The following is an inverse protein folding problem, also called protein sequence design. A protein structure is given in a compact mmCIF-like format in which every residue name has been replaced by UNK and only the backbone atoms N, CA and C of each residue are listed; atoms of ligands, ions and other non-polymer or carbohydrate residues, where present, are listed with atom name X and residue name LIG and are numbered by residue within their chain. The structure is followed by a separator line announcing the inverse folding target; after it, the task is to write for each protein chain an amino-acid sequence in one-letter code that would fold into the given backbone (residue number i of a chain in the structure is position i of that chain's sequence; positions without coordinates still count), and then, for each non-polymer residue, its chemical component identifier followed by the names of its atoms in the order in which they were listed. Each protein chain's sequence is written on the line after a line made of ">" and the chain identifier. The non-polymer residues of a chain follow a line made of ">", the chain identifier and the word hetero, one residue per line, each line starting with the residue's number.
data_IF_836329817177
#
_entry.id   IF_836329817177
#
_cell.length_a   1.000
_cell.length_b   1.000
_cell.length_c   1.000
_cell.angle_alpha   90.00
_cell.angle_beta   90.00
_cell.angle_gamma   90.00
#
_symmetry.space_group_name_H-M   'P 1'
#
loop_
_entity.id
_entity.type
_entity.pdbx_description
1 polymer ?
#
# COMPACT_ATOMS: atom_id res chain seq x y z
N UNK A 1 16.01 19.39 2.62
CA UNK A 1 15.19 18.00 2.31
C UNK A 1 13.73 17.63 2.62
N UNK A 2 12.55 17.82 1.59
CA UNK A 2 11.27 17.53 1.93
C UNK A 2 11.04 16.01 2.03
N UNK A 3 10.75 15.80 3.45
CA UNK A 3 9.94 14.43 3.51
C UNK A 3 8.85 14.39 2.78
N UNK A 4 8.10 13.39 2.25
CA UNK A 4 7.06 13.35 2.42
C UNK A 4 5.63 12.90 3.11
N UNK A 5 4.67 13.70 2.78
CA UNK A 5 4.26 13.75 4.49
C UNK A 5 3.16 12.30 4.35
N UNK A 6 2.48 11.80 5.54
CA UNK A 6 1.51 10.64 5.69
C UNK A 6 1.11 10.75 4.55
N UNK A 7 -0.03 11.16 3.83
CA UNK A 7 -0.95 11.67 3.18
C UNK A 7 -0.61 11.37 1.61
N UNK A 8 0.64 11.90 1.42
CA UNK A 8 1.24 11.62 0.14
C UNK A 8 1.95 10.08 0.15
N UNK A 9 2.45 9.59 1.22
CA UNK A 9 2.97 8.28 1.15
C UNK A 9 1.95 7.31 1.02
N UNK A 10 0.44 7.64 1.21
CA UNK A 10 -0.99 6.80 1.48
C UNK A 10 -1.08 7.00 0.09
N UNK A 11 -1.33 8.33 -0.78
CA UNK A 11 -1.92 8.18 -1.97
C UNK A 11 -0.56 7.57 -3.20
N UNK A 12 0.43 7.51 -2.78
CA UNK A 12 1.92 6.57 -3.47
C UNK A 12 1.66 5.47 -3.29
N UNK A 13 1.28 4.80 -2.02
CA UNK A 13 1.10 3.47 -2.34
C UNK A 13 -0.32 3.13 -2.34
N UNK A 14 -1.73 3.36 -2.77
CA UNK A 14 -2.51 3.70 -3.15
C UNK A 14 -2.74 3.81 -4.91
N UNK A 15 -1.62 4.53 -4.92
CA UNK A 15 -2.16 4.47 -6.71
C UNK A 15 -0.94 3.37 -7.40
N UNK A 16 0.31 2.75 -6.50
CA UNK A 16 0.64 1.83 -6.59
C UNK A 16 0.10 0.30 -7.06
N UNK A 17 -0.68 0.20 -5.52
CA UNK A 17 -1.65 -0.85 -5.49
C UNK A 17 -2.78 -0.78 -7.00
N UNK A 18 -2.95 0.21 -6.95
CA UNK A 18 -4.19 0.41 -8.35
C UNK A 18 -3.79 -0.38 -9.44
N UNK A 19 -2.17 -0.01 -10.36
CA UNK A 19 -1.65 -0.42 -11.20
C UNK A 19 -1.21 -1.60 -10.84
N UNK A 20 -0.50 -2.10 -9.80
CA UNK A 20 -0.35 -3.41 -9.77
C UNK A 20 -1.57 -4.77 -9.56
N UNK A 21 -2.62 -4.06 -9.30
CA UNK A 21 -3.65 -5.40 -8.74
C UNK A 21 -4.79 -4.80 -9.60
N UNK A 22 -5.01 -3.63 -9.82
CA UNK A 22 -5.75 -3.64 -10.66
C UNK A 22 -7.46 -3.40 -9.90
N UNK A 23 -7.42 -2.39 -9.01
CA UNK A 23 -8.21 -2.19 -7.88
C UNK A 23 -8.48 -1.24 -6.99
N UNK A 24 -9.36 -0.35 -7.32
CA UNK A 24 -9.47 0.63 -6.28
C UNK A 24 -10.29 1.16 -5.13
N UNK A 25 -10.39 -0.29 -4.59
CA UNK A 25 -11.39 -0.70 -3.61
C UNK A 25 -10.31 -0.73 -2.28
N UNK A 26 -8.94 -0.76 -2.49
CA UNK A 26 -7.65 -1.02 -1.31
C UNK A 26 -8.50 0.04 -0.20
N UNK A 27 -8.53 -0.14 1.23
CA UNK A 27 -8.75 0.29 2.43
C UNK A 27 -7.24 -0.12 3.32
N UNK A 28 -7.06 1.29 3.54
CA UNK A 28 -5.46 1.49 4.49
C UNK A 28 -6.19 1.64 5.81
N UNK A 29 -5.51 0.32 6.17
CA UNK A 29 -5.70 0.38 8.32
C UNK A 29 -4.76 0.59 8.70
N UNK A 30 -3.57 0.96 8.30
CA UNK A 30 -2.23 1.59 9.18
C UNK A 30 -1.11 2.65 8.21
N UNK A 31 -0.69 3.50 8.77
CA UNK A 31 0.16 4.37 7.96
C UNK A 31 1.33 4.41 9.27
N UNK A 32 2.22 3.78 8.97
CA UNK A 32 3.32 4.27 9.87
C UNK A 32 5.02 5.03 9.27
N UNK A 33 5.39 6.31 10.24
CA UNK A 33 6.56 6.34 9.84
C UNK A 33 8.00 5.51 10.74
N UNK A 34 8.93 4.60 10.36
CA UNK A 34 9.87 3.61 10.93
C UNK A 34 10.99 4.12 10.55
N UNK A 35 11.87 5.07 11.06
CA UNK A 35 13.67 4.76 10.31
C UNK A 35 13.68 5.69 9.61
N UNK A 36 12.85 6.49 9.22
CA UNK A 36 12.90 7.03 7.97
C UNK A 36 12.25 6.43 6.71
N UNK A 37 11.86 5.38 6.89
CA UNK A 37 10.73 5.29 5.67
C UNK A 37 9.49 4.97 6.11
N UNK A 38 8.05 5.47 5.15
CA UNK A 38 6.65 5.26 5.59
C UNK A 38 6.17 3.58 5.09
N UNK A 39 5.79 2.82 6.18
CA UNK A 39 5.16 1.73 6.13
C UNK A 39 3.87 1.65 6.20
N UNK A 40 2.97 1.15 4.61
CA UNK A 40 1.39 1.21 4.34
C UNK A 40 1.16 -0.22 4.53
N UNK A 41 -0.22 -0.32 5.28
CA UNK A 41 -0.64 -1.54 5.58
C UNK A 41 -1.93 -1.23 5.44
N UNK A 42 -3.18 -2.86 4.62
CA UNK A 42 -4.22 -2.48 4.65
C UNK A 42 -4.61 -4.14 3.91
N UNK A 43 -5.80 -3.66 3.67
CA UNK A 43 -6.64 -5.03 2.26
C UNK A 43 -6.72 -4.72 1.32
N UNK A 44 -6.88 -4.94 -0.08
CA UNK A 44 -7.54 -4.65 -0.77
C UNK A 44 -8.27 -5.92 -1.66
N UNK A 45 -9.21 -5.83 -2.11
CA UNK A 45 -10.18 -6.72 -2.54
C UNK A 45 -9.88 -7.46 -3.41
N UNK A 46 -9.30 -9.05 -3.72
CA UNK A 46 -9.00 -9.53 -5.09
C UNK A 46 -10.48 -10.28 -5.84
N UNK A 47 -10.41 -10.94 -6.84
CA UNK A 47 -11.40 -11.46 -7.38
C UNK A 47 -9.82 -13.19 -7.03
N UNK A 48 -10.29 -14.18 -6.85
CA UNK A 48 -9.94 -15.41 -7.02
C UNK A 48 -11.34 -16.74 -7.49
N UNK A 49 -10.87 -17.16 -8.69
CA UNK A 49 -12.23 -18.08 -9.28
C UNK A 49 -13.20 -17.81 -8.90
N UNK A 50 -13.37 -16.48 -9.26
CA UNK A 50 -14.62 -15.25 -9.44
C UNK A 50 -15.38 -15.24 -7.73
N UNK A 51 -14.85 -15.39 -7.33
CA UNK A 51 -15.41 -14.76 -5.44
C UNK A 51 -14.37 -13.88 -5.19
N UNK A 52 -14.89 -12.92 -4.21
CA UNK A 52 -14.41 -11.52 -3.43
C UNK A 52 -13.29 -12.12 -2.38
N UNK A 53 -12.52 -11.89 -2.32
CA UNK A 53 -11.60 -12.00 -1.15
C UNK A 53 -10.67 -10.84 -1.10
N UNK A 54 -10.25 -10.96 0.89
CA UNK A 54 -9.49 -9.89 0.81
C UNK A 54 -8.13 -9.67 0.64
N UNK A 55 -7.03 -9.12 0.32
CA UNK A 55 -5.22 -9.36 0.23
C UNK A 55 -5.19 -8.57 1.20
N UNK A 56 -4.00 -9.12 2.33
CA UNK A 56 -3.73 -8.19 3.27
C UNK A 56 -2.14 -7.12 2.00
N UNK A 57 -1.83 -5.97 2.23
CA UNK A 57 -0.75 -5.59 1.76
C UNK A 57 -0.11 -4.99 2.80
N UNK A 58 1.30 -4.90 2.24
CA UNK A 58 2.12 -4.10 2.72
C UNK A 58 3.42 -3.43 1.82
N UNK A 59 3.17 -1.83 1.98
CA UNK A 59 3.92 -0.90 1.41
C UNK A 59 4.88 -0.66 1.94
N UNK A 60 6.23 -0.58 1.57
CA UNK A 60 7.47 0.47 1.66
C UNK A 60 7.67 1.41 1.26
N UNK A 61 7.93 2.82 1.58
CA UNK A 61 7.98 3.97 0.75
C UNK A 61 8.92 4.60 1.27
N UNK A 62 10.03 5.10 0.51
CA UNK A 62 10.95 6.02 1.34
C UNK A 62 10.74 7.52 1.39
N UNK A 63 11.61 8.40 2.04
CA UNK A 63 11.50 9.76 2.20
C UNK A 63 11.25 10.43 0.63
N UNK A 64 11.52 9.99 0.00
CA UNK A 64 11.82 10.70 -1.31
C UNK A 64 10.29 10.36 -2.39
N UNK A 65 9.34 9.14 -1.75
CA UNK A 65 8.11 8.52 -2.11
C UNK A 65 8.33 7.47 -3.47
N UNK A 66 9.88 7.05 -3.23
CA UNK A 66 9.85 5.73 -4.12
C UNK A 66 9.76 4.48 -2.64
N UNK A 67 8.86 3.70 -3.67
CA UNK A 67 8.85 2.39 -3.10
C UNK A 67 9.64 1.37 -2.94
N UNK A 68 9.96 0.62 -1.86
CA UNK A 68 11.29 0.10 -1.35
C UNK A 68 11.10 -1.19 -1.52
N UNK A 69 9.86 -1.51 -1.29
CA UNK A 69 9.56 -2.96 -1.09
C UNK A 69 7.91 -3.21 -0.85
N UNK A 70 6.96 -4.07 -1.51
CA UNK A 70 5.81 -4.50 -1.06
C UNK A 70 5.78 -6.16 -0.69
N UNK A 71 4.91 -6.28 -0.28
CA UNK A 71 4.47 -7.76 0.51
C UNK A 71 2.67 -8.06 -0.19
N UNK A 72 2.08 -9.11 -0.35
CA UNK A 72 0.73 -9.65 -0.52
C UNK A 72 0.78 -10.72 0.18
N UNK A 73 -0.44 -10.62 0.99
CA UNK A 73 -0.65 -12.20 1.63
C UNK A 73 -2.27 -12.36 2.12
N UNK A 74 -2.18 -13.67 1.35
CA UNK A 74 -3.81 -14.07 1.50
C UNK A 74 -4.29 -13.72 2.93
N UNK A 75 -5.85 -13.91 3.29
CA UNK A 75 -6.34 -13.48 4.91
C UNK A 75 -6.60 -14.88 4.87
#
# INVERSE_FOLDING_TARGET
>A
MSNISNNSAQKIALEYLRKRKNTEKAEVSMVENKNGVWVIRGTCPIDLEGHPWAEKFEVVIDQKGKIISSDFSLL
#
